data_IF_829912290443
#
_entry.id   IF_829912290443
#
_cell.length_a   1.000
_cell.length_b   1.000
_cell.length_c   1.000
_cell.angle_alpha   90.00
_cell.angle_beta   90.00
_cell.angle_gamma   90.00
#
_symmetry.space_group_name_H-M   'P 1'
#
loop_
_entity.id
_entity.type
_entity.pdbx_description
1 polymer ?
#
# COMPACT_ATOMS: atom_id res chain seq x y z
N UNK A 1 -5.51 -16.76 -0.57
CA UNK A 1 -5.54 -15.33 0.25
C UNK A 1 -6.29 -15.76 1.36
N UNK A 2 -6.80 -16.32 1.90
CA UNK A 2 -6.77 -16.81 3.60
C UNK A 2 -5.82 -17.07 4.61
N UNK A 3 -4.70 -18.02 4.04
CA UNK A 3 -4.21 -18.53 4.43
C UNK A 3 -2.97 -17.39 4.78
N UNK A 4 -2.58 -16.47 3.43
CA UNK A 4 -1.67 -15.24 3.92
C UNK A 4 -1.91 -14.35 5.03
N UNK A 5 -3.75 -13.94 5.24
CA UNK A 5 -4.49 -12.93 5.89
C UNK A 5 -4.16 -13.45 7.70
N UNK A 6 -4.60 -14.80 7.49
CA UNK A 6 -4.87 -15.30 9.12
C UNK A 6 -3.92 -15.85 9.64
N UNK A 7 -2.99 -16.43 8.66
CA UNK A 7 -1.39 -17.31 9.05
C UNK A 7 -0.38 -16.25 9.25
N UNK A 8 -0.25 -15.48 8.39
CA UNK A 8 1.17 -14.30 8.47
C UNK A 8 1.07 -13.49 8.93
N UNK A 9 0.08 -12.27 8.37
CA UNK A 9 -0.35 -10.94 9.02
C UNK A 9 -1.55 -11.07 10.54
N UNK A 10 -1.87 -12.10 10.69
CA UNK A 10 -2.96 -12.31 11.50
C UNK A 10 -4.27 -11.59 11.57
N UNK A 11 -4.66 -11.24 10.67
CA UNK A 11 -5.68 -10.45 10.11
C UNK A 11 -7.20 -11.42 10.26
N UNK A 12 -8.40 -10.55 10.57
CA UNK A 12 -9.21 -11.67 9.80
C UNK A 12 -9.65 -11.13 8.10
N UNK A 13 -10.01 -11.97 7.80
CA UNK A 13 -10.69 -12.21 6.56
C UNK A 13 -11.86 -11.81 5.96
N UNK A 14 -12.72 -11.65 7.13
CA UNK A 14 -14.25 -11.00 7.32
C UNK A 14 -13.86 -9.47 7.12
N UNK A 15 -12.76 -8.51 7.10
CA UNK A 15 -12.86 -7.28 6.99
C UNK A 15 -12.43 -6.76 5.59
N UNK A 16 -12.08 -7.74 4.94
CA UNK A 16 -11.65 -7.62 3.15
C UNK A 16 -13.17 -7.54 2.95
N UNK A 17 -14.10 -8.54 3.14
CA UNK A 17 -15.36 -8.33 2.74
C UNK A 17 -16.18 -7.29 3.23
N UNK A 18 -16.19 -6.92 4.73
CA UNK A 18 -16.54 -5.78 4.50
C UNK A 18 -16.13 -4.38 4.10
N UNK A 19 -14.96 -4.23 3.26
CA UNK A 19 -14.40 -3.29 2.54
C UNK A 19 -14.88 -3.34 1.51
N UNK A 20 -15.66 -4.43 0.56
CA UNK A 20 -16.52 -4.51 -0.36
C UNK A 20 -17.56 -3.41 -0.69
N UNK A 21 -17.58 -2.52 -1.46
CA UNK A 21 -19.27 -1.87 -2.23
C UNK A 21 -20.03 -2.15 -1.54
N UNK A 22 -20.49 -3.80 -1.46
CA UNK A 22 -22.22 -4.23 -1.17
C UNK A 22 -22.03 -4.13 -0.15
N UNK A 23 -21.16 -5.05 1.16
CA UNK A 23 -21.13 -4.64 3.18
C UNK A 23 -21.26 -3.35 3.08
N UNK A 24 -20.09 -2.57 2.24
CA UNK A 24 -19.78 -1.05 2.74
C UNK A 24 -21.24 -0.30 2.44
N UNK A 25 -22.30 -0.75 1.51
CA UNK A 25 -23.24 0.24 1.64
C UNK A 25 -24.01 -0.45 2.31
N UNK A 26 -24.54 -1.49 2.82
CA UNK A 26 -25.06 -2.24 3.44
C UNK A 26 -25.32 -1.55 4.79
N UNK A 27 -23.64 -1.71 5.33
CA UNK A 27 -23.37 -1.03 6.89
C UNK A 27 -23.65 0.51 6.94
N UNK A 28 -23.72 1.72 6.01
CA UNK A 28 -23.91 3.20 5.80
C UNK A 28 -25.31 2.90 5.89
N UNK A 29 -26.19 1.92 5.11
CA UNK A 29 -27.65 2.13 5.32
C UNK A 29 -28.53 2.13 6.36
N UNK A 30 -27.83 1.19 7.49
CA UNK A 30 -28.10 0.39 8.37
C UNK A 30 -27.97 1.60 9.99
N UNK A 31 -26.25 1.84 9.52
CA UNK A 31 -25.65 2.79 10.47
C UNK A 31 -25.72 3.99 10.36
N UNK A 32 -26.93 4.90 10.11
CA UNK A 32 -26.87 6.33 10.22
C UNK A 32 -25.82 7.09 11.16
N UNK A 33 -24.75 8.34 10.43
CA UNK A 33 -24.38 8.98 11.69
C UNK A 33 -25.43 10.11 12.30
N UNK A 34 -25.35 10.28 13.53
CA UNK A 34 -26.55 11.74 13.75
C UNK A 34 -25.71 12.68 13.47
N UNK A 35 -26.49 13.48 13.46
CA UNK A 35 -26.63 14.96 12.81
C UNK A 35 -26.01 16.29 13.96
N UNK A 36 -25.99 15.54 15.11
CA UNK A 36 -26.15 16.49 16.43
C UNK A 36 -24.18 16.38 16.89
N UNK A 37 -23.29 15.83 15.79
CA UNK A 37 -22.02 15.31 15.73
C UNK A 37 -20.92 16.20 14.85
N UNK A 38 -19.89 17.06 15.23
CA UNK A 38 -19.60 17.66 13.90
C UNK A 38 -18.62 16.89 13.34
N UNK A 39 -18.54 16.43 12.32
CA UNK A 39 -17.77 15.69 11.09
C UNK A 39 -16.72 16.31 10.21
N UNK A 40 -15.67 15.59 10.36
CA UNK A 40 -14.87 16.41 9.23
C UNK A 40 -13.98 15.37 8.93
N UNK A 41 -13.91 15.08 7.20
CA UNK A 41 -13.69 14.07 6.52
C UNK A 41 -12.14 14.63 5.95
N UNK A 42 -10.80 13.89 5.73
CA UNK A 42 -9.77 13.92 5.44
C UNK A 42 -9.80 12.73 4.64
N UNK A 43 -9.16 13.27 3.06
CA UNK A 43 -8.99 12.80 2.04
C UNK A 43 -7.52 12.82 1.64
N UNK A 44 -6.53 11.96 1.08
CA UNK A 44 -5.40 11.90 0.71
C UNK A 44 -4.96 11.05 -0.75
N UNK A 45 -4.06 11.99 -1.42
CA UNK A 45 -3.66 11.47 -2.57
C UNK A 45 -2.46 10.66 -3.07
N UNK A 46 -2.39 10.02 -3.46
CA UNK A 46 -1.32 8.93 -3.16
C UNK A 46 -0.27 10.04 -4.89
N UNK A 47 0.94 9.97 -4.80
CA UNK A 47 1.97 10.35 -6.07
C UNK A 47 1.73 9.49 -7.05
N UNK A 48 0.53 9.00 -8.40
CA UNK A 48 0.58 8.30 -8.90
C UNK A 48 1.77 8.63 -10.23
N UNK A 49 2.21 9.58 -9.98
CA UNK A 49 3.39 10.04 -10.84
C UNK A 49 4.53 9.09 -10.96
N UNK A 50 4.62 8.14 -11.37
CA UNK A 50 5.86 7.16 -11.38
C UNK A 50 6.95 8.03 -11.58
N UNK A 51 7.26 9.32 -10.94
CA UNK A 51 8.69 9.69 -11.06
C UNK A 51 9.56 9.03 -10.81
N UNK A 52 10.71 9.00 -11.99
CA UNK A 52 12.09 8.41 -11.89
C UNK A 52 12.54 8.13 -10.66
N UNK A 53 12.52 8.96 -9.40
CA UNK A 53 12.90 9.21 -7.87
C UNK A 53 12.58 7.75 -7.05
N UNK A 54 11.47 7.35 -7.75
CA UNK A 54 11.33 5.68 -7.14
C UNK A 54 12.48 4.72 -7.58
N UNK A 55 12.87 4.79 -9.17
CA UNK A 55 13.46 3.57 -9.35
C UNK A 55 15.09 3.62 -9.02
N UNK A 56 15.01 5.04 -8.41
CA UNK A 56 16.27 5.29 -7.56
C UNK A 56 16.37 4.23 -6.14
N UNK A 57 15.31 3.84 -5.71
CA UNK A 57 14.97 2.71 -4.33
C UNK A 57 15.16 1.45 -5.35
N UNK A 58 14.63 0.98 -6.64
CA UNK A 58 14.42 0.09 -6.88
C UNK A 58 15.59 -0.41 -8.39
N UNK A 59 15.97 0.23 -8.48
CA UNK A 59 17.91 -0.10 -8.93
C UNK A 59 18.60 -0.61 -7.29
N UNK A 60 18.52 -1.48 -7.59
CA UNK A 60 19.03 -2.29 -6.69
C UNK A 60 20.56 -2.87 -7.73
N UNK A 61 21.67 -1.60 -7.97
CA UNK A 61 22.75 -1.44 -8.02
C UNK A 61 23.28 -3.50 -7.59
N UNK A 62 23.07 -3.90 -8.41
CA UNK A 62 24.05 -5.07 -8.14
C UNK A 62 26.14 -4.57 -8.12
N UNK A 63 26.58 -4.60 -7.00
CA UNK A 63 27.85 -4.62 -7.24
C UNK A 63 28.49 -5.37 -8.01
N UNK A 64 29.21 -5.07 -9.08
CA UNK A 64 29.98 -6.41 -9.94
C UNK A 64 30.69 -7.11 -8.85
N UNK A 65 30.99 -7.84 -7.92
CA UNK A 65 31.63 -8.48 -6.90
C UNK A 65 31.85 -9.93 -7.33
N UNK A 66 33.06 -10.10 -7.34
CA UNK A 66 33.33 -11.75 -7.24
C UNK A 66 33.12 -12.64 -6.80
N UNK A 67 32.36 -13.28 -6.10
CA UNK A 67 32.21 -13.95 -4.90
C UNK A 67 32.86 -14.97 -4.95
N UNK A 68 33.46 -15.17 -3.64
CA UNK A 68 34.35 -16.14 -3.98
C UNK A 68 34.27 -17.57 -3.96
N UNK A 69 34.93 -18.45 -4.98
CA UNK A 69 34.93 -19.99 -5.50
C UNK A 69 35.07 -20.39 -3.62
N UNK A 70 34.00 -21.60 -3.62
CA UNK A 70 34.01 -22.20 -1.55
C UNK A 70 33.86 -23.37 -2.37
N UNK A 71 34.58 -24.69 -2.76
CA UNK A 71 34.32 -26.07 -2.81
C UNK A 71 34.59 -26.57 -4.76
N UNK A 72 35.92 -26.71 -5.20
CA UNK A 72 36.28 -28.01 -5.50
C UNK A 72 35.42 -29.25 -4.61
N UNK A 73 35.09 -29.86 -5.12
CA UNK A 73 34.88 -31.00 -5.92
C UNK A 73 34.01 -32.36 -6.51
N UNK A 74 33.69 -32.53 -8.06
CA UNK A 74 33.34 -33.55 -8.77
C UNK A 74 31.85 -33.87 -9.14
N UNK A 75 31.39 -33.96 -10.20
CA UNK A 75 30.52 -34.86 -10.74
C UNK A 75 29.30 -34.69 -11.00
N UNK A 76 29.20 -33.95 -12.40
CA UNK A 76 27.98 -34.29 -13.42
C UNK A 76 26.52 -34.41 -12.40
N UNK A 77 25.77 -33.59 -12.13
CA UNK A 77 24.43 -33.32 -13.60
C UNK A 77 24.01 -31.58 -13.14
N UNK A 78 23.78 -31.60 -14.25
CA UNK A 78 22.92 -30.25 -14.37
C UNK A 78 21.39 -30.21 -14.00
N UNK A 79 21.41 -29.27 -12.61
CA UNK A 79 19.86 -28.82 -12.19
C UNK A 79 20.44 -27.64 -11.71
N UNK A 80 19.57 -26.78 -13.12
CA UNK A 80 19.46 -25.16 -12.81
C UNK A 80 18.80 -24.92 -11.35
N UNK A 81 19.83 -24.22 -10.54
CA UNK A 81 19.53 -23.40 -9.52
C UNK A 81 19.07 -22.20 -9.59
N UNK A 82 17.65 -21.78 -10.07
CA UNK A 82 16.81 -20.41 -10.29
C UNK A 82 17.13 -19.91 -9.45
N UNK A 83 18.05 -18.76 -9.59
CA UNK A 83 18.53 -18.12 -8.31
C UNK A 83 17.74 -16.90 -8.25
N UNK A 84 16.48 -16.88 -7.47
CA UNK A 84 15.33 -15.82 -6.79
C UNK A 84 16.16 -15.28 -6.56
N UNK A 85 15.86 -13.96 -7.06
CA UNK A 85 16.66 -12.65 -6.19
C UNK A 85 15.07 -11.98 -5.48
N UNK A 86 15.19 -11.84 -3.95
CA UNK A 86 13.97 -11.06 -3.04
C UNK A 86 13.81 -9.69 -4.14
N UNK A 87 12.67 -9.50 -4.88
CA UNK A 87 12.33 -7.87 -5.55
C UNK A 87 11.86 -7.62 -4.00
N UNK A 88 12.48 -6.54 -2.97
CA UNK A 88 11.34 -5.69 -2.54
C UNK A 88 10.80 -4.79 -2.85
N UNK A 89 9.54 -4.79 -2.56
CA UNK A 89 8.51 -3.74 -3.43
C UNK A 89 8.39 -2.74 -2.10
N UNK A 90 8.82 -1.34 -1.92
CA UNK A 90 8.29 -0.29 -0.95
C UNK A 90 6.60 -0.59 -0.94
N UNK A 91 6.40 -0.22 0.46
CA UNK A 91 5.33 0.15 0.33
C UNK A 91 4.45 1.08 -0.15
N UNK A 92 5.10 1.85 -0.04
CA UNK A 92 4.54 3.56 -0.76
C UNK A 92 4.60 3.15 -2.72
N UNK A 93 5.78 2.70 -3.21
CA UNK A 93 5.91 1.78 -4.38
C UNK A 93 4.27 1.49 -5.04
N UNK A 94 4.01 0.09 -4.29
CA UNK A 94 3.05 -0.51 -4.20
C UNK A 94 1.81 0.41 -4.22
N UNK A 95 1.23 0.99 -3.07
CA UNK A 95 0.32 2.03 -3.16
C UNK A 95 0.32 3.03 -4.03
N UNK A 96 1.39 3.23 -5.02
CA UNK A 96 0.94 4.16 -5.84
C UNK A 96 0.80 3.50 -7.43
N UNK A 97 0.96 2.21 -7.36
CA UNK A 97 0.54 1.38 -8.10
C UNK A 97 -0.89 0.99 -8.24
N UNK A 98 -1.51 1.01 -7.07
CA UNK A 98 -2.60 0.22 -6.62
C UNK A 98 -3.43 2.27 -6.90
N UNK A 99 -2.94 2.81 -6.50
CA UNK A 99 -3.73 4.41 -6.50
C UNK A 99 -3.99 4.65 -8.05
N UNK A 100 -2.69 4.12 -9.20
CA UNK A 100 -2.98 4.27 -10.76
C UNK A 100 -4.08 3.38 -10.61
N UNK A 101 -4.42 2.21 -10.32
CA UNK A 101 -5.16 1.05 -10.67
C UNK A 101 -6.42 1.83 -10.61
N UNK A 102 -6.72 2.35 -9.42
CA UNK A 102 -7.82 2.89 -9.16
C UNK A 102 -8.67 4.20 -10.11
N UNK A 103 -7.76 5.04 -10.51
CA UNK A 103 -7.84 6.35 -11.08
C UNK A 103 -7.88 5.57 -12.34
N UNK A 104 -7.46 4.36 -12.65
CA UNK A 104 -8.04 3.52 -14.09
C UNK A 104 -8.93 3.02 -14.43
N UNK A 105 -9.25 2.63 -13.62
CA UNK A 105 -10.71 1.54 -12.99
C UNK A 105 -11.81 2.76 -12.80
N UNK A 106 -11.77 3.35 -12.25
CA UNK A 106 -12.79 4.43 -11.82
C UNK A 106 -13.20 5.88 -12.00
N UNK A 107 -11.85 5.89 -12.38
CA UNK A 107 -11.75 7.43 -12.82
C UNK A 107 -11.73 8.47 -11.87
N UNK A 108 -11.03 8.26 -10.40
CA UNK A 108 -11.13 8.78 -9.41
C UNK A 108 -9.62 9.04 -8.83
N UNK A 109 -9.52 9.90 -8.56
CA UNK A 109 -8.00 9.93 -7.10
C UNK A 109 -8.19 8.97 -6.13
N UNK A 110 -7.08 8.63 -5.59
CA UNK A 110 -6.98 7.70 -4.49
C UNK A 110 -5.61 7.91 -3.93
N UNK A 111 -5.26 7.96 -2.86
CA UNK A 111 -4.13 7.14 -1.73
C UNK A 111 -3.44 6.05 -1.97
N UNK A 112 -4.00 4.98 -2.78
CA UNK A 112 -3.67 3.55 -2.85
C UNK A 112 -4.39 2.60 -2.79
N UNK A 113 -5.45 2.99 -1.56
CA UNK A 113 -6.35 2.42 -1.18
C UNK A 113 -7.54 2.50 -1.06
N UNK A 114 -8.04 3.89 -0.95
CA UNK A 114 -9.49 4.85 -0.77
C UNK A 114 -9.47 5.56 -1.53
N UNK A 115 -10.65 5.54 -2.60
CA UNK A 115 -10.62 6.97 -3.35
C UNK A 115 -10.86 8.25 -2.38
N UNK A 116 -10.84 9.54 -3.24
CA UNK A 116 -10.57 10.33 -2.37
C UNK A 116 -12.27 10.99 -2.25
N UNK A 117 -13.25 10.24 -3.12
CA UNK A 117 -15.18 10.57 -2.92
C UNK A 117 -15.46 8.95 -2.13
N UNK A 118 -14.28 8.66 -1.88
CA UNK A 118 -15.04 7.26 -0.51
C UNK A 118 -14.54 7.47 0.87
N UNK A 119 -13.53 8.50 0.67
CA UNK A 119 -13.11 9.41 1.91
C UNK A 119 -13.36 10.42 2.74
N UNK A 120 -14.33 11.01 1.85
CA UNK A 120 -15.86 12.32 1.96
C UNK A 120 -16.86 11.71 2.34
N UNK A 121 -17.36 11.82 3.59
CA UNK A 121 -18.63 11.58 4.41
C UNK A 121 -19.70 12.62 3.78
N UNK A 122 -20.68 12.34 3.27
CA UNK A 122 -21.62 13.49 2.59
C UNK A 122 -22.42 14.18 4.02
N UNK A 123 -21.85 15.70 4.01
CA UNK A 123 -22.53 16.73 4.82
C UNK A 123 -21.00 16.99 6.04
N UNK A 124 -19.88 16.43 5.99
CA UNK A 124 -18.63 16.18 6.74
C UNK A 124 -18.23 17.78 6.39
N UNK A 125 -16.89 18.40 6.76
CA UNK A 125 -16.29 19.05 6.31
C UNK A 125 -15.06 18.67 6.10
N UNK A 126 -14.80 18.43 4.38
CA UNK A 126 -13.63 18.17 4.36
C UNK A 126 -12.58 18.81 3.69
N UNK A 127 -11.19 18.24 4.81
CA UNK A 127 -10.11 18.71 4.41
C UNK A 127 -9.05 18.27 3.61
N UNK A 128 -8.39 18.81 2.76
CA UNK A 128 -7.72 18.32 1.53
C UNK A 128 -6.35 18.91 1.35
N UNK A 129 -5.14 17.91 1.81
CA UNK A 129 -3.88 18.35 1.86
C UNK A 129 -3.42 18.39 0.65
N UNK A 130 -2.82 19.17 0.02
CA UNK A 130 -2.02 19.60 -1.06
C UNK A 130 -1.16 18.80 -0.96
N UNK A 131 -0.32 18.13 -0.24
CA UNK A 131 0.71 17.30 -0.68
C UNK A 131 0.37 15.81 -0.65
N UNK A 132 0.75 15.05 -2.01
CA UNK A 132 0.49 13.99 -2.04
C UNK A 132 1.34 12.68 -0.83
N UNK A 133 0.50 12.42 -0.83
CA UNK A 133 0.55 11.72 0.36
C UNK A 133 -0.54 10.00 -0.11
N UNK A 134 0.94 8.83 0.68
CA UNK A 134 0.02 7.55 0.13
C UNK A 134 -0.80 7.30 1.82
N UNK A 135 -1.42 6.14 1.67
CA UNK A 135 -1.91 5.42 2.88
C UNK A 135 -1.70 5.28 3.79
N UNK A 136 -0.19 4.89 3.71
CA UNK A 136 1.03 4.68 4.60
C UNK A 136 1.01 5.82 5.20
N UNK A 137 1.14 6.73 5.03
CA UNK A 137 1.54 8.28 5.70
C UNK A 137 0.89 8.63 6.92
N UNK A 138 -0.52 8.13 6.72
CA UNK A 138 -1.38 8.43 7.55
C UNK A 138 -1.21 7.55 8.82
N UNK A 139 -0.76 6.46 8.84
CA UNK A 139 -0.82 5.08 9.79
C UNK A 139 0.94 5.95 10.37
N UNK A 140 1.93 5.67 9.60
CA UNK A 140 3.55 5.56 9.65
C UNK A 140 3.66 6.86 10.57
N UNK A 141 2.76 7.09 11.44
CA UNK A 141 3.01 8.48 12.76
C UNK A 141 3.82 7.93 14.08
N UNK A 142 5.28 7.50 14.14
CA UNK A 142 6.01 6.87 15.00
C UNK A 142 7.31 6.66 14.85
N UNK A 143 8.61 6.71 14.87
CA UNK A 143 9.11 7.79 16.33
C UNK A 143 10.64 7.60 16.56
N UNK A 144 10.89 9.06 16.59
CA UNK A 144 12.20 9.59 17.52
C UNK A 144 12.87 11.02 16.85
N UNK A 145 11.83 11.78 17.62
CA UNK A 145 12.71 13.46 18.08
C UNK A 145 13.66 12.36 19.16
N UNK A 146 15.55 12.32 18.76
CA UNK A 146 16.08 11.97 19.74
C UNK A 146 16.63 13.52 20.01
N UNK A 147 15.93 14.50 20.72
CA UNK A 147 16.81 15.95 21.30
C UNK A 147 17.23 15.60 22.79
N UNK A 148 18.51 16.62 22.39
CA UNK A 148 19.82 16.69 22.94
C UNK A 148 20.66 15.50 23.07
#
# INVERSE_FOLDING_TARGET
MEFLICNVIKGDITALEDLTYDKRKEFVKKNKHPDSIPLISFHSEANTALNSTMSHFAHAEIPWFPLPHFGTYNSVDAVQATRTVPVIVPVSAALAICALHLELRYGEKSDGLVTCRDAEVPGSVVVKPDMKLDHSWMVSSSWKKKTL
#
